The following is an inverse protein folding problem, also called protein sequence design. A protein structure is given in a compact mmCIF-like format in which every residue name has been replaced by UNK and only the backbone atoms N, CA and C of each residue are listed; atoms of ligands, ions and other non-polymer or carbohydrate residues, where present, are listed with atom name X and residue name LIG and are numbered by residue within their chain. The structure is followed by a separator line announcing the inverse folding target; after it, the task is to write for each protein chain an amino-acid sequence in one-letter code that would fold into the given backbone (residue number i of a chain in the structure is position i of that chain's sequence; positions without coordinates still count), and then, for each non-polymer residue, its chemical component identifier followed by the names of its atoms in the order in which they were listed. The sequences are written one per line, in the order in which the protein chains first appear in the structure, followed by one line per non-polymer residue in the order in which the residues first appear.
data_IF_245489671060
#
_entry.id   IF_245489671060
#
_cell.length_a   1.000
_cell.length_b   1.000
_cell.length_c   1.000
_cell.angle_alpha   90.00
_cell.angle_beta   90.00
_cell.angle_gamma   90.00
#
_symmetry.space_group_name_H-M   'P 1'
#
loop_
_entity.id
_entity.type
_entity.pdbx_description
1 polymer ?
#
# COMPACT_ATOMS: atom_id res chain seq x y z
N UNK A 1 9.02 -26.09 -30.81
CA UNK A 1 9.37 -24.97 -30.80
C UNK A 1 8.46 -23.68 -30.63
N UNK A 2 8.79 -23.01 -30.06
CA UNK A 2 7.36 -21.97 -30.24
C UNK A 2 8.16 -20.59 -30.03
N UNK A 3 8.08 -20.13 -31.01
CA UNK A 3 8.78 -18.57 -31.91
C UNK A 3 8.01 -17.46 -30.34
N UNK A 4 9.16 -16.79 -30.71
CA UNK A 4 9.11 -15.36 -29.32
C UNK A 4 7.60 -14.39 -29.18
N UNK A 5 7.23 -14.25 -30.84
CA UNK A 5 5.84 -13.67 -30.91
C UNK A 5 4.65 -14.35 -30.65
N UNK A 6 4.78 -16.00 -30.38
CA UNK A 6 4.00 -16.38 -29.43
C UNK A 6 3.60 -16.59 -27.94
N UNK A 7 4.59 -15.96 -26.95
CA UNK A 7 4.65 -16.44 -25.49
C UNK A 7 3.70 -15.27 -25.12
N UNK A 8 3.35 -15.72 -24.39
CA UNK A 8 2.60 -15.05 -23.38
C UNK A 8 3.75 -13.94 -22.51
N UNK A 9 2.42 -13.13 -22.20
CA UNK A 9 3.58 -11.84 -21.42
C UNK A 9 4.58 -12.38 -20.36
N UNK A 10 3.99 -13.06 -19.17
CA UNK A 10 4.70 -14.24 -18.36
C UNK A 10 5.76 -14.78 -19.36
N UNK A 11 5.68 -15.51 -20.33
CA UNK A 11 6.68 -16.41 -20.88
C UNK A 11 7.60 -14.64 -21.31
N UNK A 12 7.36 -13.96 -21.94
CA UNK A 12 8.25 -12.75 -21.97
C UNK A 12 8.94 -12.27 -20.81
N UNK A 13 8.42 -11.73 -19.60
CA UNK A 13 9.27 -11.38 -18.74
C UNK A 13 9.45 -12.30 -18.10
N UNK A 14 9.75 -13.75 -18.05
CA UNK A 14 10.52 -14.60 -18.30
C UNK A 14 12.16 -14.94 -18.79
N UNK A 15 11.89 -14.38 -20.33
CA UNK A 15 12.76 -14.48 -21.26
C UNK A 15 13.74 -13.52 -21.02
N UNK A 16 13.13 -12.23 -20.84
CA UNK A 16 13.82 -10.72 -20.48
C UNK A 16 14.66 -10.93 -19.65
N UNK A 17 14.08 -11.30 -18.44
CA UNK A 17 14.93 -11.71 -16.76
C UNK A 17 16.09 -12.42 -17.12
N UNK A 18 15.82 -13.95 -17.96
CA UNK A 18 16.80 -14.98 -17.97
C UNK A 18 17.87 -14.19 -19.42
N UNK A 19 17.51 -13.28 -20.41
CA UNK A 19 18.45 -12.46 -21.18
C UNK A 19 19.48 -11.37 -20.50
N UNK A 20 18.79 -10.98 -19.03
CA UNK A 20 19.89 -10.27 -18.70
C UNK A 20 20.70 -10.66 -17.85
N UNK A 21 20.52 -11.63 -17.13
CA UNK A 21 21.54 -12.30 -16.34
C UNK A 21 22.54 -13.40 -17.51
N UNK A 22 22.23 -13.01 -18.63
CA UNK A 22 23.18 -14.15 -19.53
C UNK A 22 24.88 -13.27 -19.31
N UNK A 23 24.72 -11.76 -19.07
CA UNK A 23 26.38 -11.04 -18.88
C UNK A 23 26.56 -11.52 -17.47
N UNK A 24 26.23 -12.30 -16.82
CA UNK A 24 26.48 -12.26 -15.57
C UNK A 24 26.83 -11.01 -14.30
N UNK A 25 25.87 -10.04 -14.71
CA UNK A 25 25.69 -8.48 -13.97
C UNK A 25 25.80 -8.80 -12.43
N UNK A 26 26.90 -7.90 -11.80
CA UNK A 26 26.32 -7.30 -10.45
C UNK A 26 25.53 -6.42 -10.00
N UNK A 27 24.90 -5.86 -11.15
CA UNK A 27 23.85 -4.78 -11.07
C UNK A 27 22.81 -5.44 -11.71
N UNK A 28 21.35 -5.30 -11.14
CA UNK A 28 20.02 -5.40 -12.04
C UNK A 28 19.46 -4.59 -11.89
N UNK A 29 18.37 -4.16 -13.07
CA UNK A 29 17.72 -3.04 -13.01
C UNK A 29 16.25 -3.62 -13.75
N UNK A 30 15.58 -3.77 -13.28
CA UNK A 30 13.92 -4.59 -13.73
C UNK A 30 13.28 -3.51 -13.28
N UNK A 31 12.26 -3.20 -14.99
CA UNK A 31 11.01 -2.40 -14.66
C UNK A 31 10.18 -3.06 -15.03
N UNK A 32 8.88 -2.60 -14.31
CA UNK A 32 7.95 -3.16 -13.71
C UNK A 32 7.66 -4.94 -14.12
N UNK A 33 8.80 -5.62 -13.84
CA UNK A 33 8.95 -7.23 -13.52
C UNK A 33 7.68 -7.62 -13.63
N UNK A 34 6.93 -7.55 -12.81
CA UNK A 34 5.80 -8.85 -12.37
C UNK A 34 4.15 -7.99 -12.91
N UNK A 35 4.02 -6.94 -13.91
CA UNK A 35 3.02 -6.34 -14.50
C UNK A 35 2.87 -7.34 -15.24
N UNK A 36 1.54 -7.90 -14.89
CA UNK A 36 0.51 -8.11 -16.10
C UNK A 36 0.70 -10.09 -16.12
N UNK A 37 1.67 -10.31 -14.59
CA UNK A 37 1.73 -11.77 -14.65
C UNK A 37 0.30 -12.08 -13.68
N UNK A 38 0.22 -13.68 -13.91
CA UNK A 38 -0.04 -14.06 -12.51
C UNK A 38 0.41 -14.64 -10.83
N UNK A 39 -0.19 -14.70 -10.23
CA UNK A 39 0.05 -14.78 -8.72
C UNK A 39 1.61 -15.97 -8.59
N UNK A 40 1.79 -16.66 -9.66
CA UNK A 40 2.72 -18.04 -9.44
C UNK A 40 3.56 -16.85 -10.11
N UNK A 41 3.59 -16.06 -11.42
CA UNK A 41 4.73 -15.30 -11.68
C UNK A 41 4.82 -14.26 -10.94
N UNK A 42 4.24 -13.47 -10.39
CA UNK A 42 4.54 -12.94 -9.06
C UNK A 42 5.80 -13.43 -8.20
N UNK A 43 5.02 -14.40 -7.99
CA UNK A 43 5.84 -15.48 -7.23
C UNK A 43 7.37 -15.37 -7.07
N UNK A 44 7.35 -15.97 -8.22
CA UNK A 44 8.57 -16.59 -9.21
C UNK A 44 9.67 -15.11 -9.20
N UNK A 45 9.23 -14.02 -9.78
CA UNK A 45 9.96 -13.10 -9.74
C UNK A 45 10.77 -12.41 -8.50
N UNK A 46 9.79 -12.58 -7.41
CA UNK A 46 9.97 -12.08 -6.22
C UNK A 46 11.36 -13.23 -5.85
N UNK A 47 11.11 -14.16 -5.51
CA UNK A 47 11.85 -14.99 -5.57
C UNK A 47 13.30 -15.13 -5.79
N UNK A 48 13.18 -15.11 -7.59
CA UNK A 48 14.33 -14.65 -8.57
C UNK A 48 15.29 -13.58 -7.94
N UNK A 49 14.70 -12.71 -7.90
CA UNK A 49 15.09 -10.74 -6.77
C UNK A 49 16.10 -11.54 -6.22
N UNK A 50 14.87 -12.00 -4.87
CA UNK A 50 15.83 -11.94 -3.42
C UNK A 50 16.51 -12.81 -3.74
N UNK A 51 16.80 -13.74 -3.94
CA UNK A 51 18.23 -14.98 -4.64
C UNK A 51 19.01 -14.16 -5.16
N UNK A 52 19.44 -13.42 -6.50
CA UNK A 52 20.29 -12.53 -6.95
C UNK A 52 21.08 -12.13 -5.50
N UNK A 53 20.16 -10.74 -5.04
CA UNK A 53 20.51 -9.73 -3.88
C UNK A 53 21.11 -11.20 -2.83
N UNK A 54 20.62 -12.19 -2.47
CA UNK A 54 21.40 -13.00 -1.75
C UNK A 54 22.60 -13.46 -2.09
N UNK A 55 22.95 -13.72 -3.48
CA UNK A 55 24.23 -13.76 -3.69
C UNK A 55 24.83 -12.59 -3.71
N UNK A 56 24.99 -11.25 -3.52
CA UNK A 56 25.60 -10.15 -3.43
C UNK A 56 25.48 -9.53 -4.41
N UNK A 57 24.32 -9.39 -5.47
CA UNK A 57 24.09 -8.55 -6.19
C UNK A 57 23.28 -7.74 -6.16
N UNK A 58 23.18 -6.28 -6.83
CA UNK A 58 22.37 -5.29 -6.82
C UNK A 58 21.34 -5.64 -7.40
N UNK A 59 19.86 -5.66 -7.10
CA UNK A 59 18.61 -5.47 -7.81
C UNK A 59 18.04 -4.38 -7.54
N UNK A 60 17.73 -3.52 -8.46
CA UNK A 60 17.08 -2.66 -8.55
C UNK A 60 15.07 -2.82 -8.93
N UNK A 61 14.44 -2.71 -8.50
CA UNK A 61 13.20 -3.05 -9.50
C UNK A 61 12.43 -1.37 -9.38
N UNK A 62 11.48 -1.32 -10.53
CA UNK A 62 10.38 -0.21 -10.19
C UNK A 62 9.17 -1.15 -10.27
N UNK A 63 8.31 -0.35 -9.47
CA UNK A 63 7.14 -1.37 -9.18
C UNK A 63 5.77 0.03 -9.57
N UNK A 64 4.50 -0.09 -9.36
CA UNK A 64 3.48 0.19 -8.47
C UNK A 64 2.83 -0.49 -7.51
N UNK A 65 2.92 -1.68 -7.04
CA UNK A 65 2.41 -2.75 -6.46
C UNK A 65 3.13 -3.02 -5.32
N UNK A 66 2.58 -1.57 -4.26
CA UNK A 66 3.29 -1.58 -2.64
C UNK A 66 3.31 -2.97 -2.01
N UNK A 67 2.01 -3.76 -2.14
CA UNK A 67 2.13 -4.74 -1.74
C UNK A 67 3.55 -5.92 -1.75
N UNK A 68 3.79 -5.75 -2.85
CA UNK A 68 4.47 -6.64 -3.57
C UNK A 68 6.03 -6.56 -2.77
N UNK A 69 6.22 -4.70 -3.19
CA UNK A 69 7.47 -4.29 -2.81
C UNK A 69 7.86 -4.31 -1.24
N UNK A 70 6.61 -4.08 -0.40
CA UNK A 70 6.87 -4.44 1.32
C UNK A 70 7.59 -5.84 1.17
N UNK A 71 6.71 -6.66 0.13
CA UNK A 71 7.65 -8.19 0.46
C UNK A 71 9.10 -8.86 -0.52
N UNK A 72 9.73 -7.68 -0.97
CA UNK A 72 10.53 -8.39 -2.07
C UNK A 72 11.67 -6.91 -1.89
N UNK A 73 11.75 -6.01 -1.32
CA UNK A 73 12.53 -4.64 -1.18
C UNK A 73 12.77 -5.34 0.14
N UNK A 74 14.77 -4.49 0.35
CA UNK A 74 15.01 -4.41 1.80
C UNK A 74 14.99 -2.68 1.66
N UNK A 75 15.04 -2.30 0.55
CA UNK A 75 15.19 -0.75 0.37
C UNK A 75 14.34 -0.22 0.02
N UNK A 76 13.61 0.95 -0.04
CA UNK A 76 12.84 1.88 -0.86
C UNK A 76 13.46 3.19 -1.46
N UNK A 77 13.08 3.48 -2.26
CA UNK A 77 13.20 4.94 -2.81
C UNK A 77 12.01 5.25 -3.77
N UNK A 78 11.42 6.35 -2.84
CA UNK A 78 9.91 6.95 -3.02
C UNK A 78 9.97 8.49 -4.27
N UNK A 79 9.57 7.92 -5.14
CA UNK A 79 10.14 9.44 -5.96
C UNK A 79 8.84 10.03 -5.89
N UNK A 80 8.44 11.53 -6.06
CA UNK A 80 7.11 12.44 -6.82
C UNK A 80 7.56 13.43 -7.60
N UNK A 81 7.32 13.81 -8.90
CA UNK A 81 7.68 15.00 -9.38
C UNK A 81 9.26 15.07 -9.87
N UNK A 82 9.75 14.16 -10.35
CA UNK A 82 10.79 13.94 -10.47
C UNK A 82 11.74 14.14 -9.19
N UNK A 83 11.67 14.39 -7.90
CA UNK A 83 12.33 14.21 -6.84
C UNK A 83 11.98 12.85 -5.84
N UNK A 84 13.02 12.69 -5.08
CA UNK A 84 13.40 11.51 -4.44
C UNK A 84 12.48 12.42 -2.90
N UNK A 85 11.15 11.60 -2.54
CA UNK A 85 10.53 12.13 -1.40
C UNK A 85 10.94 11.46 -0.12
N UNK A 86 11.18 9.83 -0.33
CA UNK A 86 11.82 9.26 0.84
C UNK A 86 12.68 8.11 -0.05
N UNK A 87 13.68 7.70 1.03
CA UNK A 87 14.45 6.21 1.05
C UNK A 87 14.64 6.18 2.28
N UNK A 88 15.21 5.03 2.24
CA UNK A 88 15.57 3.63 3.38
C UNK A 88 14.76 2.32 3.56
N UNK A 89 15.15 1.92 4.55
CA UNK A 89 14.65 0.06 4.79
C UNK A 89 12.84 0.43 4.37
N UNK A 90 12.26 -0.50 3.97
CA UNK A 90 10.71 -0.46 3.75
C UNK A 90 10.21 -0.42 5.25
N UNK A 91 10.54 -0.89 6.48
CA UNK A 91 9.97 -0.68 7.61
C UNK A 91 10.44 1.24 8.22
N UNK A 92 11.18 1.02 7.86
CA UNK A 92 11.92 2.82 8.41
C UNK A 92 10.62 3.75 7.59
N UNK A 93 10.65 3.78 6.19
CA UNK A 93 9.30 4.30 5.31
C UNK A 93 8.37 4.19 5.71
N UNK A 94 7.71 3.06 6.07
CA UNK A 94 6.37 2.48 6.57
C UNK A 94 6.19 3.74 8.07
N UNK A 95 6.95 3.11 8.79
CA UNK A 95 6.46 3.63 10.15
C UNK A 95 6.99 5.66 10.30
N UNK A 96 7.57 6.19 9.28
CA UNK A 96 7.56 7.47 9.04
C UNK A 96 6.65 7.96 8.55
N UNK A 97 6.13 7.21 7.99
CA UNK A 97 5.03 7.95 7.10
C UNK A 97 3.43 7.43 7.80
N UNK A 98 3.31 6.84 8.73
CA UNK A 98 1.90 5.90 8.93
C UNK A 98 2.35 5.06 10.54
N UNK A 99 1.16 5.16 11.13
CA UNK A 99 0.95 4.16 12.41
C UNK A 99 0.07 3.33 12.20
N UNK A 100 -0.01 2.54 12.94
CA UNK A 100 -0.45 1.17 13.34
C UNK A 100 -1.63 1.57 13.88
N UNK A 101 -2.96 1.22 13.70
CA UNK A 101 -4.39 2.10 14.59
C UNK A 101 -5.47 0.88 14.98
N UNK A 102 -5.96 0.93 15.26
CA UNK A 102 -6.84 -0.04 16.29
C UNK A 102 -8.48 0.47 15.46
N UNK A 103 -9.00 -0.33 14.89
CA UNK A 103 -10.25 -0.41 14.42
C UNK A 103 -11.69 -1.05 15.26
N UNK A 104 -12.30 -0.65 15.90
CA UNK A 104 -13.53 -0.99 16.69
C UNK A 104 -14.80 -0.53 16.06
N UNK A 105 -15.72 -1.74 15.84
CA UNK A 105 -16.87 -1.49 15.42
C UNK A 105 -18.28 -1.12 16.61
N UNK A 106 -19.03 -1.01 17.08
CA UNK A 106 -19.57 -0.98 18.50
C UNK A 106 -21.10 -0.33 17.95
N UNK A 107 -22.52 -1.01 18.49
CA UNK A 107 -23.75 -0.18 18.62
C UNK A 107 -23.99 0.83 19.39
N UNK A 108 -22.68 0.58 20.69
CA UNK A 108 -22.66 1.81 20.90
C UNK A 108 -20.91 2.76 21.52
N UNK A 109 -20.52 3.18 20.37
CA UNK A 109 -19.60 3.63 19.61
C UNK A 109 -19.61 4.88 20.59
N UNK A 110 -20.50 5.48 20.79
CA UNK A 110 -20.61 6.94 21.33
C UNK A 110 -20.03 6.86 22.81
N UNK A 111 -20.77 6.00 23.60
CA UNK A 111 -20.32 5.17 25.26
C UNK A 111 -19.16 5.01 25.04
N UNK A 112 -18.26 4.17 23.92
CA UNK A 112 -17.31 3.71 24.01
C UNK A 112 -16.00 4.91 23.76
N UNK A 113 -16.32 5.92 22.83
CA UNK A 113 -15.38 7.16 22.64
C UNK A 113 -15.29 7.83 24.04
N UNK A 114 -16.80 8.01 24.58
CA UNK A 114 -16.75 8.57 25.82
C UNK A 114 -15.69 7.98 26.95
N UNK A 115 -15.97 6.52 27.16
CA UNK A 115 -14.95 5.76 28.14
C UNK A 115 -13.84 6.02 27.80
N UNK A 116 -13.10 6.03 26.53
CA UNK A 116 -11.85 6.02 25.97
C UNK A 116 -10.92 7.89 26.04
N UNK A 117 -11.88 8.82 26.12
CA UNK A 117 -12.08 10.07 26.46
C UNK A 117 -11.74 10.07 27.88
N UNK A 118 -12.13 9.43 28.70
CA UNK A 118 -12.25 9.69 29.99
C UNK A 118 -10.53 9.22 30.57
N UNK A 119 -10.17 8.10 29.97
CA UNK A 119 -8.53 7.50 30.39
C UNK A 119 -7.59 8.21 29.09
N UNK A 120 -8.05 9.36 28.25
CA UNK A 120 -7.01 10.08 27.52
C UNK A 120 -6.79 9.57 26.62
N UNK A 121 -7.51 8.50 26.16
CA UNK A 121 -7.32 7.60 24.59
C UNK A 121 -8.11 8.56 23.40
N UNK A 122 -7.41 8.83 22.78
CA UNK A 122 -8.13 9.63 21.64
C UNK A 122 -8.67 8.82 20.73
N UNK A 123 -9.79 8.78 20.31
CA UNK A 123 -10.48 7.98 19.04
C UNK A 123 -11.47 8.75 18.21
N UNK A 124 -11.22 8.54 16.96
CA UNK A 124 -11.70 9.11 16.04
C UNK A 124 -12.81 8.53 14.92
N UNK A 125 -14.24 9.11 14.92
CA UNK A 125 -15.20 8.31 14.36
C UNK A 125 -15.31 8.31 13.00
N UNK A 126 -14.75 7.12 12.62
CA UNK A 126 -14.90 6.89 11.14
C UNK A 126 -16.19 6.24 10.16
N UNK A 127 -17.36 5.94 10.87
CA UNK A 127 -18.13 5.73 10.25
C UNK A 127 -19.13 5.85 11.98
N UNK A 128 -20.80 5.75 11.48
CA UNK A 128 -21.61 6.09 12.83
C UNK A 128 -21.74 5.06 13.89
N UNK A 129 -20.88 3.44 13.91
CA UNK A 129 -20.71 2.25 14.54
C UNK A 129 -19.68 2.33 14.97
N UNK A 130 -18.49 2.61 14.10
CA UNK A 130 -16.86 2.44 14.05
C UNK A 130 -15.45 3.97 14.47
N UNK A 131 -15.13 3.56 15.27
CA UNK A 131 -13.99 4.32 15.94
C UNK A 131 -12.93 3.91 15.22
N UNK A 132 -11.82 4.68 15.35
CA UNK A 132 -10.57 4.00 15.37
C UNK A 132 -9.57 4.78 15.95
N UNK A 133 -8.28 4.45 16.62
CA UNK A 133 -7.26 5.15 17.54
C UNK A 133 -6.00 4.92 17.66
N UNK A 134 -5.16 5.47 17.66
CA UNK A 134 -3.61 4.90 17.53
C UNK A 134 -3.17 4.65 18.96
N UNK A 135 -4.04 5.32 19.93
CA UNK A 135 -3.43 5.79 21.42
C UNK A 135 -3.47 4.32 22.16
N UNK A 136 -4.04 3.49 21.51
CA UNK A 136 -4.51 2.29 22.46
C UNK A 136 -4.53 0.57 21.50
N UNK A 137 -3.93 0.08 22.10
CA UNK A 137 -4.12 -1.84 21.77
C UNK A 137 -5.45 -2.12 21.26
N UNK A 138 -5.72 -3.32 20.77
CA UNK A 138 -6.68 -4.12 20.83
C UNK A 138 -7.34 -4.61 22.17
N UNK A 139 -5.91 -5.06 22.62
CA UNK A 139 -6.11 -5.96 23.74
C UNK A 139 -6.50 -4.75 24.76
N UNK A 140 -6.65 -3.56 25.43
CA UNK A 140 -6.69 -2.52 26.07
C UNK A 140 -8.11 -1.73 25.32
N UNK A 141 -8.78 -1.98 24.66
CA UNK A 141 -9.96 -1.41 24.03
C UNK A 141 -11.13 -3.04 24.62
N UNK A 142 -10.11 -4.06 24.25
CA UNK A 142 -11.17 -4.95 24.64
C UNK A 142 -11.40 -4.89 25.89
N UNK A 143 -10.71 -4.67 26.54
CA UNK A 143 -10.87 -4.62 28.29
C UNK A 143 -11.71 -3.68 29.00
N UNK A 144 -11.70 -2.02 28.32
CA UNK A 144 -11.95 -1.42 28.36
C UNK A 144 -13.78 -1.54 28.00
N UNK A 145 -13.80 -1.81 26.74
CA UNK A 145 -15.50 -2.53 26.56
C UNK A 145 -16.02 -3.47 27.50
N UNK A 146 -15.33 -4.41 27.88
CA UNK A 146 -15.56 -5.26 28.73
C UNK A 146 -16.38 -4.66 29.98
N UNK A 147 -15.18 -3.59 30.67
CA UNK A 147 -15.17 -3.03 31.85
C UNK A 147 -16.81 -2.19 31.85
N UNK A 148 -17.15 -1.76 30.51
CA UNK A 148 -18.23 -0.77 30.83
C UNK A 148 -19.74 -1.45 30.15
N UNK A 149 -19.82 -2.88 29.78
CA UNK A 149 -20.78 -3.56 29.73
C UNK A 149 -21.00 -2.70 28.05
N UNK A 150 -19.95 -3.06 27.09
CA UNK A 150 -20.38 -2.44 25.76
C UNK A 150 -20.07 -3.64 24.79
N UNK A 151 -20.99 -3.94 23.69
CA UNK A 151 -21.34 -5.02 23.14
C UNK A 151 -19.83 -4.58 21.77
N UNK A 152 -18.88 -5.32 21.42
CA UNK A 152 -18.23 -5.20 20.12
C UNK A 152 -18.70 -6.07 18.91
N UNK A 153 -18.86 -5.81 17.95
CA UNK A 153 -18.96 -6.09 16.64
C UNK A 153 -17.64 -6.56 15.83
N UNK A 154 -16.45 -5.23 16.19
CA UNK A 154 -15.29 -5.52 15.05
C UNK A 154 -14.13 -5.26 16.16
N UNK A 155 -13.25 -5.75 16.79
CA UNK A 155 -12.20 -5.50 17.10
C UNK A 155 -11.06 -5.81 16.33
N UNK A 156 -9.76 -4.80 15.86
CA UNK A 156 -9.01 -5.21 14.52
C UNK A 156 -7.73 -4.40 14.39
N UNK A 157 -6.60 -4.68 14.92
CA UNK A 157 -5.52 -3.93 14.61
C UNK A 157 -5.22 -3.57 13.20
N UNK A 158 -5.54 -2.34 12.85
CA UNK A 158 -4.73 -2.06 11.03
C UNK A 158 -3.18 -1.98 11.33
N UNK A 159 -2.49 -2.56 10.62
CA UNK A 159 -1.14 -2.08 10.88
C UNK A 159 -0.75 -1.43 9.36
N UNK A 160 0.71 -0.67 9.59
CA UNK A 160 1.15 0.35 9.12
C UNK A 160 1.09 0.00 7.72
N UNK A 161 0.93 -0.32 6.37
CA UNK A 161 1.44 -0.52 5.03
C UNK A 161 2.19 0.62 4.49
N UNK A 162 2.65 -0.44 3.09
CA UNK A 162 3.52 0.79 2.43
C UNK A 162 2.83 1.52 1.72
N UNK A 163 1.33 0.96 1.20
CA UNK A 163 0.45 1.47 0.37
C UNK A 163 0.07 2.85 0.90
N UNK A 164 -0.48 3.01 2.27
CA UNK A 164 -1.07 4.06 2.74
C UNK A 164 0.77 5.08 3.53
N UNK A 165 1.60 4.55 3.43
CA UNK A 165 2.58 5.51 3.28
C UNK A 165 3.07 5.89 1.79
N UNK A 166 2.74 5.45 1.02
CA UNK A 166 3.16 6.17 -0.59
C UNK A 166 1.98 6.80 -0.49
N UNK A 167 0.78 6.53 -0.18
CA UNK A 167 -0.06 7.42 -0.35
C UNK A 167 0.17 8.84 0.50
N UNK A 168 0.33 8.75 1.26
CA UNK A 168 0.89 9.86 2.58
C UNK A 168 2.01 10.54 1.87
N UNK A 169 2.74 9.82 1.33
CA UNK A 169 4.19 11.00 0.95
C UNK A 169 4.18 11.67 -0.53
N UNK A 170 3.25 10.91 -0.75
CA UNK A 170 2.54 11.14 -2.50
C UNK A 170 1.37 12.51 -2.83
N UNK A 171 1.08 13.15 -1.08
CA UNK A 171 -0.74 13.63 -1.17
C UNK A 171 -0.25 15.05 -1.70
N UNK A 172 0.85 15.20 -1.41
CA UNK A 172 1.00 16.54 -2.29
C UNK A 172 2.23 16.88 -3.44
N UNK A 173 1.94 15.31 -3.97
CA UNK A 173 2.92 15.77 -5.09
C UNK A 173 2.16 14.70 -6.49
N UNK A 174 0.63 14.27 -5.90
CA UNK A 174 -0.14 13.84 -7.19
C UNK A 174 -0.88 15.07 -8.40
N UNK A 175 -0.31 15.44 -9.23
CA UNK A 175 -0.30 15.76 -10.18
C UNK A 175 -1.60 16.45 -10.60
N UNK A 176 -3.30 15.43 -10.53
CA UNK A 176 -4.42 15.30 -10.67
C UNK A 176 -5.12 15.43 -9.58
N UNK A 177 -5.13 16.69 -8.34
CA UNK A 177 -6.55 16.29 -8.34
C UNK A 177 -7.93 16.40 -9.27
N UNK A 178 -8.68 15.24 -9.46
CA UNK A 178 -10.11 15.57 -9.99
C UNK A 178 -10.70 16.23 -9.12
N UNK A 179 -11.10 17.60 -9.23
CA UNK A 179 -11.91 18.49 -8.65
C UNK A 179 -12.75 18.37 -8.73
N UNK A 180 -13.95 17.78 -7.78
CA UNK A 180 -15.11 17.21 -7.91
C UNK A 180 -16.43 18.09 -8.33
N UNK A 181 -15.62 19.78 -8.37
CA UNK A 181 -16.69 20.38 -8.85
C UNK A 181 -17.04 20.82 -10.66
N UNK A 182 -16.07 20.26 -11.17
CA UNK A 182 -16.99 20.28 -12.68
C UNK A 182 -17.64 19.21 -12.90
N UNK A 183 -19.02 19.70 -12.42
CA UNK A 183 -20.58 18.97 -12.88
C UNK A 183 -20.64 19.58 -14.26
N UNK A 184 -20.82 18.77 -15.80
CA UNK A 184 -21.18 19.11 -17.09
C UNK A 184 -22.06 20.20 -16.60
N UNK A 185 -22.50 21.44 -17.21
CA UNK A 185 -23.67 21.68 -17.40
C UNK A 185 -24.08 21.12 -18.63
N UNK A 186 -25.23 20.38 -19.30
CA UNK A 186 -25.23 19.83 -20.27
C UNK A 186 -25.67 21.48 -21.12
N UNK A 187 -25.02 21.70 -22.56
CA UNK A 187 -25.65 22.72 -23.49
C UNK A 187 -26.62 22.13 -24.20
N UNK A 188 -27.93 23.02 -23.76
CA UNK A 188 -29.10 23.29 -24.27
C UNK A 188 -29.15 23.42 -26.10
N UNK A 189 -29.07 22.36 -26.63
CA UNK A 189 -29.02 23.23 -28.30
C UNK A 189 -30.39 23.86 -28.49
N UNK A 190 -29.97 25.10 -28.80
CA UNK A 190 -31.18 25.76 -29.41
C UNK A 190 -30.78 26.15 -30.90
N UNK A 191 -31.85 24.69 -31.56
CA UNK A 191 -32.19 24.73 -33.12
C UNK A 191 -33.46 25.69 -33.29
N UNK A 192 -33.37 26.91 -33.79
CA UNK A 192 -34.35 27.50 -34.24
C UNK A 192 -33.81 28.61 -35.56
N UNK A 193 -34.95 27.93 -36.57
CA UNK A 193 -34.92 29.03 -38.19
C UNK A 193 -33.76 28.64 -39.15
#
# INVERSE_FOLDING_TARGET
KKRVKGFSLGMGQRLGIAAALLGDPGVLLFDEPVNGLDPEGVKWVRETCRRLAGEGRTVFISSHLMSEMAQTADQLLVIGRGRILSTGRVDDVIASATTDRVRVASPQATRLAELMAARNLAARPVAPSVLETTDATAAAIGELAAQGGIVLHELTTIHASLEEAYLNLTSDSVEYRTDPTHQDVPQSQNRAA
#
